data_IF_111303802970
#
_entry.id   IF_111303802970
#
_cell.length_a   1.000
_cell.length_b   1.000
_cell.length_c   1.000
_cell.angle_alpha   90.00
_cell.angle_beta   90.00
_cell.angle_gamma   90.00
#
_symmetry.space_group_name_H-M   'P 1'
#
loop_
_entity.id
_entity.type
_entity.pdbx_description
1 polymer ?
#
# COMPACT_ATOMS: atom_id res chain seq x y z
N UNK A 1 -1.79 -12.13 10.43
CA UNK A 1 -1.58 -11.84 9.08
C UNK A 1 -0.16 -11.54 8.60
N UNK A 2 0.08 -12.68 7.95
CA UNK A 2 1.69 -13.00 7.60
C UNK A 2 2.61 -13.18 8.70
N UNK A 3 3.69 -14.22 8.80
CA UNK A 3 4.65 -14.00 9.02
C UNK A 3 5.99 -13.92 8.58
N UNK A 4 7.07 -13.68 8.91
CA UNK A 4 8.47 -13.52 8.69
C UNK A 4 9.00 -14.74 8.11
N UNK A 5 9.27 -14.63 6.47
CA UNK A 5 9.54 -15.74 5.53
C UNK A 5 8.68 -16.74 4.92
N UNK A 6 7.25 -15.68 4.91
CA UNK A 6 5.93 -16.40 4.61
C UNK A 6 6.48 -15.89 3.17
N UNK A 7 6.02 -16.80 2.04
CA UNK A 7 5.59 -16.57 0.32
C UNK A 7 4.66 -16.06 0.55
N UNK A 8 3.97 -14.93 -0.08
CA UNK A 8 2.59 -14.62 -0.48
C UNK A 8 2.58 -14.46 -1.95
N UNK A 9 0.99 -14.18 -2.24
CA UNK A 9 0.60 -14.43 -3.44
C UNK A 9 0.01 -13.35 -4.00
N UNK A 10 -0.44 -12.87 -5.49
CA UNK A 10 -0.80 -11.35 -5.75
C UNK A 10 -2.22 -11.80 -5.68
N UNK A 11 -2.47 -10.60 -4.53
CA UNK A 11 -4.05 -10.55 -4.45
C UNK A 11 -3.92 -11.10 -2.78
N UNK A 12 -3.52 -11.81 -2.20
CA UNK A 12 -3.50 -12.12 -0.95
C UNK A 12 -3.53 -11.11 -0.32
N UNK A 13 -4.59 -10.88 0.74
CA UNK A 13 -4.71 -10.18 1.87
C UNK A 13 -3.43 -9.62 2.94
N UNK A 14 -3.10 -8.82 3.04
CA UNK A 14 -1.80 -8.95 4.07
C UNK A 14 -2.02 -8.14 5.73
N UNK A 15 -2.95 -7.50 5.51
CA UNK A 15 -3.64 -6.74 6.34
C UNK A 15 -4.69 -5.61 6.56
N UNK A 16 -4.57 -5.03 7.29
CA UNK A 16 -6.27 -3.97 7.29
C UNK A 16 -5.13 -2.49 7.63
N UNK A 17 -5.88 -1.66 6.61
CA UNK A 17 -5.20 -0.47 6.51
C UNK A 17 -5.49 0.34 7.79
N UNK A 18 -4.44 0.90 8.51
CA UNK A 18 -4.05 1.67 9.29
C UNK A 18 -4.90 3.35 9.56
N UNK A 19 -5.44 4.14 10.78
CA UNK A 19 -5.55 5.23 10.72
C UNK A 19 -4.84 6.13 11.18
N UNK A 20 -3.34 5.79 10.66
CA UNK A 20 -2.00 6.92 11.60
C UNK A 20 -1.14 6.83 10.96
N UNK A 21 -0.60 7.49 9.95
CA UNK A 21 0.74 7.75 9.56
C UNK A 21 1.81 7.92 10.59
N UNK A 22 2.46 7.05 11.04
CA UNK A 22 3.80 7.52 11.71
C UNK A 22 5.09 7.52 10.92
N UNK A 23 4.91 7.76 10.13
CA UNK A 23 6.36 8.70 9.24
C UNK A 23 6.51 10.06 9.90
N UNK A 24 7.54 10.92 10.67
CA UNK A 24 8.31 11.80 10.73
C UNK A 24 6.98 13.20 11.39
N UNK A 25 7.74 13.57 11.87
CA UNK A 25 6.90 14.83 12.85
C UNK A 25 6.63 16.14 12.13
N UNK A 26 6.76 15.90 10.99
CA UNK A 26 6.25 17.07 9.88
C UNK A 26 4.71 16.13 9.00
N UNK A 27 4.45 15.29 9.35
CA UNK A 27 2.95 14.54 8.58
C UNK A 27 1.84 15.21 9.51
N UNK A 28 1.99 15.99 10.21
CA UNK A 28 1.30 16.45 11.31
C UNK A 28 -0.08 16.74 10.75
N UNK A 29 -0.95 16.53 9.53
CA UNK A 29 -2.43 16.61 9.40
C UNK A 29 -2.72 15.91 8.06
N UNK A 30 -1.81 14.98 7.27
CA UNK A 30 -2.00 14.35 5.96
C UNK A 30 -2.77 13.10 6.43
N UNK A 31 -3.96 12.55 6.28
CA UNK A 31 -5.11 11.24 6.47
C UNK A 31 -5.45 10.81 7.93
N UNK A 32 -5.39 11.74 8.93
CA UNK A 32 -6.37 11.47 10.16
C UNK A 32 -7.50 11.77 10.29
N UNK A 33 -8.20 11.86 9.02
CA UNK A 33 -9.73 11.38 8.99
C UNK A 33 -10.66 10.10 8.72
N UNK A 34 -9.32 9.48 7.54
CA UNK A 34 -9.78 8.13 7.10
C UNK A 34 -8.47 6.85 7.25
N UNK A 35 -8.69 5.52 6.96
CA UNK A 35 -7.70 4.44 6.78
C UNK A 35 -6.77 4.55 5.98
N UNK A 36 -5.26 4.95 5.86
CA UNK A 36 -4.22 4.79 5.19
C UNK A 36 -3.35 3.76 5.15
N UNK A 37 -2.61 3.57 3.88
CA UNK A 37 -1.98 2.27 3.19
C UNK A 37 -0.48 3.21 2.79
N UNK A 38 0.49 3.26 2.90
CA UNK A 38 2.07 3.81 2.82
C UNK A 38 2.44 2.20 2.23
N UNK A 39 2.99 2.97 1.34
CA UNK A 39 3.71 1.61 -0.10
C UNK A 39 4.84 2.50 -0.62
N UNK A 40 6.23 1.44 -0.19
CA UNK A 40 7.40 1.89 -0.63
C UNK A 40 7.84 0.69 -1.81
N UNK A 41 8.49 1.41 -2.70
CA UNK A 41 9.19 -0.02 -3.18
C UNK A 41 11.07 0.72 -3.61
N UNK A 42 11.21 -0.53 -3.39
CA UNK A 42 12.55 -0.26 -3.07
C UNK A 42 13.79 -1.51 -3.94
N UNK A 43 14.48 -1.46 -4.38
CA UNK A 43 15.45 -2.33 -5.08
C UNK A 43 17.09 -2.09 -4.55
N UNK A 44 17.19 -3.11 -4.10
CA UNK A 44 18.83 -3.54 -3.27
C UNK A 44 18.56 -2.09 -1.62
N UNK A 45 17.50 -2.32 -1.22
CA UNK A 45 17.53 -1.39 0.07
C UNK A 45 17.16 0.11 0.01
N UNK A 46 17.11 0.44 -1.39
CA UNK A 46 17.16 1.90 -1.64
C UNK A 46 15.71 2.10 -2.28
N UNK A 47 15.00 3.52 -1.97
CA UNK A 47 13.91 3.41 -2.72
C UNK A 47 14.02 3.80 -3.83
N UNK A 48 13.28 3.66 -4.78
CA UNK A 48 12.86 3.66 -6.07
C UNK A 48 11.09 4.20 -6.60
N UNK A 49 11.28 5.32 -7.68
CA UNK A 49 10.42 5.76 -8.11
C UNK A 49 9.21 4.70 -8.68
N UNK A 50 7.86 4.83 -7.03
CA UNK A 50 7.21 3.65 -7.80
C UNK A 50 6.24 4.06 -9.02
N UNK A 51 6.11 5.41 -9.43
CA UNK A 51 4.81 5.40 -10.68
C UNK A 51 5.07 4.84 -11.95
N UNK A 52 6.16 3.79 -12.40
CA UNK A 52 6.28 2.68 -13.65
C UNK A 52 5.17 1.26 -13.36
N UNK A 53 5.10 0.90 -11.70
CA UNK A 53 4.26 -0.13 -11.24
C UNK A 53 2.84 0.34 -11.18
N UNK A 54 2.65 1.47 -10.92
CA UNK A 54 0.91 1.49 -10.78
C UNK A 54 0.27 1.47 -12.30
N UNK A 55 -1.06 1.11 -12.29
CA UNK A 55 -1.74 1.23 -13.85
C UNK A 55 -1.87 2.65 -13.62
N UNK A 56 -2.15 3.32 -14.83
CA UNK A 56 -2.01 4.48 -15.15
C UNK A 56 -3.55 4.82 -15.29
N UNK A 57 -4.69 3.58 -15.67
CA UNK A 57 -5.82 3.65 -15.87
C UNK A 57 -6.95 3.03 -14.67
N UNK A 58 -8.04 3.89 -14.36
CA UNK A 58 -9.04 2.75 -13.40
C UNK A 58 -9.34 1.99 -14.22
N UNK A 59 -9.04 0.94 -14.23
CA UNK A 59 -9.76 -0.60 -14.68
C UNK A 59 -10.84 -0.70 -13.62
N UNK A 60 -12.08 -0.43 -14.03
CA UNK A 60 -12.96 -0.68 -13.04
C UNK A 60 -13.05 -2.02 -12.62
N UNK A 61 -13.26 -1.96 -11.24
CA UNK A 61 -13.56 -3.43 -10.73
C UNK A 61 -14.41 -4.19 -11.93
N UNK A 62 -13.96 -5.87 -12.11
CA UNK A 62 -14.75 -6.34 -13.37
C UNK A 62 -15.87 -6.51 -12.62
N UNK A 63 -17.14 -6.79 -13.49
CA UNK A 63 -18.66 -6.37 -12.97
C UNK A 63 -18.94 -7.75 -12.76
N UNK A 64 -18.07 -8.91 -12.59
CA UNK A 64 -18.49 -9.97 -12.08
C UNK A 64 -18.05 -10.26 -10.54
N UNK A 65 -18.04 -9.22 -9.64
CA UNK A 65 -17.66 -9.36 -8.10
C UNK A 65 -19.15 -9.11 -7.31
N UNK A 66 -20.14 -9.34 -8.08
CA UNK A 66 -21.47 -9.57 -7.05
C UNK A 66 -22.39 -11.01 -6.85
#
# INVERSE_FOLDING_TARGET
NVTQGQFVLSGEPLGTMGMQFIANSVALDIGKTAPMLYIEFRKQGKPVNPTPWWQSEKTKRNQNDS
#
